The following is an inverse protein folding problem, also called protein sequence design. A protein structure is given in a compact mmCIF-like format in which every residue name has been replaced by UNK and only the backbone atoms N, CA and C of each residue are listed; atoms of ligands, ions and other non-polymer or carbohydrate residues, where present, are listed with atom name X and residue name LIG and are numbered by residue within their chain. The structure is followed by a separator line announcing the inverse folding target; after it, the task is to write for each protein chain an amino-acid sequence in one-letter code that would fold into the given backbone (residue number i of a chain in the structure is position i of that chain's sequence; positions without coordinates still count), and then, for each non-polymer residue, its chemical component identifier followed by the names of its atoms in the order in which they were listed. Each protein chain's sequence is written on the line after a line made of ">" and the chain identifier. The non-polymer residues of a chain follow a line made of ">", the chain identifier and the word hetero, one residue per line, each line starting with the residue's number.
data_IF_767034835509
#
_entry.id   IF_767034835509
#
_cell.length_a   1.000
_cell.length_b   1.000
_cell.length_c   1.000
_cell.angle_alpha   90.00
_cell.angle_beta   90.00
_cell.angle_gamma   90.00
#
_symmetry.space_group_name_H-M   'P 1'
#
loop_
_entity.id
_entity.type
_entity.pdbx_description
1 polymer ?
#
# COMPACT_ATOMS: atom_id res chain seq x y z
N UNK A 1 33.31 5.24 -34.44
CA UNK A 1 31.95 6.13 -35.32
C UNK A 1 30.90 6.37 -34.17
N UNK A 2 31.12 7.85 -33.99
CA UNK A 2 29.48 8.42 -32.92
C UNK A 2 28.46 8.52 -33.56
N UNK A 3 27.55 8.58 -32.46
CA UNK A 3 26.27 8.98 -32.90
C UNK A 3 26.20 9.78 -33.99
N UNK A 4 27.19 10.94 -33.91
CA UNK A 4 27.14 11.85 -35.37
C UNK A 4 27.46 11.43 -36.55
N UNK A 5 27.79 10.24 -36.65
CA UNK A 5 27.87 9.38 -37.89
C UNK A 5 26.34 9.10 -38.98
N UNK A 6 25.63 8.79 -38.24
CA UNK A 6 24.70 8.40 -37.97
C UNK A 6 23.22 9.52 -38.50
N UNK A 7 23.44 10.32 -37.26
CA UNK A 7 22.87 11.58 -37.84
C UNK A 7 23.11 12.44 -37.18
N UNK A 8 22.56 14.04 -37.14
CA UNK A 8 23.18 14.91 -36.50
C UNK A 8 22.14 15.48 -35.36
N UNK A 9 21.01 15.03 -35.62
CA UNK A 9 20.03 15.55 -34.47
C UNK A 9 19.67 13.78 -33.59
N UNK A 10 20.58 12.66 -33.68
CA UNK A 10 20.38 11.94 -32.73
C UNK A 10 21.19 12.22 -31.17
N UNK A 11 22.47 12.99 -30.99
CA UNK A 11 22.77 13.36 -29.99
C UNK A 11 21.90 14.19 -29.21
N UNK A 12 20.86 15.04 -29.98
CA UNK A 12 20.43 16.39 -29.75
C UNK A 12 19.14 15.47 -28.84
N UNK A 13 18.36 15.12 -29.52
CA UNK A 13 17.36 14.06 -28.96
C UNK A 13 18.01 12.82 -27.77
N UNK A 14 18.89 12.18 -27.66
CA UNK A 14 19.25 11.69 -26.39
C UNK A 14 19.91 12.82 -25.40
N UNK A 15 20.23 13.59 -25.32
CA UNK A 15 20.44 14.78 -24.57
C UNK A 15 19.21 15.20 -24.12
N UNK A 16 18.18 15.77 -24.52
CA UNK A 16 17.04 16.02 -24.51
C UNK A 16 16.28 14.75 -23.64
N UNK A 17 16.08 13.72 -24.00
CA UNK A 17 15.74 12.92 -23.07
C UNK A 17 16.20 12.43 -22.20
N UNK A 18 17.70 12.54 -21.70
CA UNK A 18 18.61 11.92 -20.73
C UNK A 18 17.86 13.38 -19.60
N UNK A 19 18.14 14.65 -19.89
CA UNK A 19 17.33 15.69 -19.18
C UNK A 19 16.13 15.81 -19.00
N UNK A 20 15.27 15.54 -19.60
CA UNK A 20 13.67 15.05 -19.15
C UNK A 20 13.86 13.83 -17.84
N UNK A 21 14.61 12.90 -17.74
CA UNK A 21 14.88 11.93 -17.15
C UNK A 21 15.29 12.35 -15.45
N UNK A 22 16.40 13.12 -15.91
CA UNK A 22 16.80 13.92 -14.71
C UNK A 22 15.83 14.66 -14.14
N UNK A 23 15.32 15.36 -14.65
CA UNK A 23 14.25 16.15 -14.34
C UNK A 23 12.81 15.68 -13.54
N UNK A 24 12.60 14.90 -14.26
CA UNK A 24 11.74 13.75 -13.50
C UNK A 24 11.77 12.63 -12.41
N UNK A 25 13.24 12.57 -12.31
CA UNK A 25 13.71 11.75 -11.02
C UNK A 25 13.99 12.99 -10.10
N UNK A 26 14.41 14.14 -10.26
CA UNK A 26 14.88 15.64 -9.51
C UNK A 26 13.15 15.70 -8.37
N UNK A 27 12.34 15.83 -9.46
CA UNK A 27 10.61 16.05 -9.40
C UNK A 27 9.97 14.65 -8.01
N UNK A 28 10.72 13.69 -8.74
CA UNK A 28 10.35 12.72 -7.94
C UNK A 28 10.53 12.30 -6.19
N UNK A 29 12.19 12.91 -6.75
CA UNK A 29 13.00 12.93 -4.72
C UNK A 29 12.51 14.32 -3.85
N UNK A 30 12.55 15.35 -4.73
CA UNK A 30 11.11 16.45 -3.93
C UNK A 30 9.43 15.86 -3.62
N UNK A 31 8.58 15.14 -4.68
CA UNK A 31 7.76 14.70 -4.08
C UNK A 31 7.99 13.75 -2.33
N UNK A 32 8.99 12.71 -2.66
CA UNK A 32 9.13 12.04 -1.30
C UNK A 32 9.54 13.19 -0.16
N UNK A 33 10.59 14.25 -0.36
CA UNK A 33 10.70 15.36 0.94
C UNK A 33 9.28 15.72 1.30
N UNK A 34 8.78 16.40 0.53
CA UNK A 34 7.48 17.33 0.94
C UNK A 34 6.73 15.94 1.53
N UNK A 35 6.66 14.99 0.71
CA UNK A 35 5.24 13.77 1.42
C UNK A 35 5.94 13.51 3.49
N UNK A 36 7.74 13.58 3.50
CA UNK A 36 8.26 13.80 4.87
C UNK A 36 8.05 14.75 5.78
N UNK A 37 8.09 15.86 4.81
CA UNK A 37 7.85 17.18 5.92
C UNK A 37 6.11 17.09 5.86
N UNK A 38 5.29 16.46 5.42
CA UNK A 38 3.79 16.67 6.17
C UNK A 38 3.47 17.81 4.85
N UNK A 39 4.14 18.15 3.32
CA UNK A 39 3.55 19.55 2.73
C UNK A 39 2.73 18.62 1.84
N UNK A 40 1.64 18.92 1.90
CA UNK A 40 0.76 18.45 0.71
C UNK A 40 1.36 18.31 -1.02
N UNK A 41 1.45 17.09 -1.35
CA UNK A 41 2.19 16.89 -2.83
C UNK A 41 0.89 16.72 -3.62
N UNK A 42 1.44 17.76 -4.88
CA UNK A 42 0.86 17.84 -6.19
C UNK A 42 0.50 16.46 -6.45
N UNK A 43 -1.00 16.62 -7.11
CA UNK A 43 -0.72 14.76 -7.85
C UNK A 43 0.35 14.40 -9.17
N UNK A 44 0.50 15.12 -9.79
CA UNK A 44 2.11 14.80 -11.00
C UNK A 44 2.88 14.75 -10.23
N UNK A 45 3.14 15.29 -8.90
CA UNK A 45 4.97 15.07 -8.34
C UNK A 45 4.34 13.36 -7.27
N UNK A 46 3.29 13.84 -6.81
CA UNK A 46 2.56 11.88 -6.36
C UNK A 46 2.85 10.80 -7.52
N UNK A 47 2.56 10.80 -8.37
CA UNK A 47 3.13 9.84 -9.81
C UNK A 47 4.76 9.59 -9.90
N UNK A 48 5.29 10.81 -9.93
CA UNK A 48 6.89 10.78 -9.72
C UNK A 48 7.55 10.65 -8.74
N UNK A 49 6.78 11.13 -7.66
CA UNK A 49 7.42 9.91 -6.07
C UNK A 49 7.32 8.72 -6.14
N UNK A 50 6.11 8.30 -6.46
CA UNK A 50 5.92 6.73 -6.08
C UNK A 50 7.14 5.78 -7.40
N UNK A 51 7.35 6.72 -8.34
CA UNK A 51 8.15 5.91 -9.68
C UNK A 51 9.47 6.01 -9.06
N UNK A 52 9.95 7.34 -8.47
CA UNK A 52 11.10 7.41 -8.09
C UNK A 52 11.06 6.18 -6.95
N UNK A 53 10.54 6.33 -5.91
CA UNK A 53 10.73 5.33 -4.53
C UNK A 53 10.77 3.73 -5.07
N UNK A 54 9.80 3.06 -6.23
CA UNK A 54 10.29 2.12 -6.93
C UNK A 54 11.22 1.80 -7.45
N UNK A 55 11.71 3.02 -8.42
CA UNK A 55 13.07 2.67 -9.27
C UNK A 55 14.34 2.51 -7.75
N UNK A 56 14.18 3.46 -7.30
CA UNK A 56 15.09 3.52 -6.06
C UNK A 56 15.66 2.73 -5.37
N UNK A 57 14.97 1.84 -4.60
CA UNK A 57 13.88 0.43 -4.09
C UNK A 57 14.99 -0.44 -3.82
N UNK A 58 15.67 -0.63 -5.38
CA UNK A 58 16.61 -1.69 -5.47
C UNK A 58 17.85 -0.97 -5.43
N UNK A 59 18.11 0.21 -5.66
CA UNK A 59 19.87 0.57 -5.50
C UNK A 59 19.59 1.12 -4.03
N UNK A 60 18.78 1.37 -3.16
CA UNK A 60 18.91 1.64 -1.38
C UNK A 60 19.10 0.11 -1.19
N UNK A 61 18.55 -1.38 -1.55
CA UNK A 61 18.82 -2.72 -1.10
C UNK A 61 20.63 -2.87 -1.18
N UNK A 62 21.25 -2.26 -2.47
CA UNK A 62 22.20 -2.99 -3.22
C UNK A 62 23.41 -2.05 -2.03
N UNK A 63 22.97 -1.17 -2.35
CA UNK A 63 23.45 0.36 -1.25
C UNK A 63 23.75 0.13 0.38
N UNK A 64 23.08 -0.49 0.80
CA UNK A 64 22.38 -0.97 2.24
C UNK A 64 23.07 -2.13 2.30
N UNK A 65 23.42 -2.89 1.87
CA UNK A 65 24.17 -4.17 1.59
C UNK A 65 25.91 -3.58 1.66
N UNK A 66 25.74 -2.65 0.80
CA UNK A 66 27.72 -2.08 1.17
C UNK A 66 28.05 -1.34 2.29
N UNK A 67 26.88 -0.84 3.38
CA UNK A 67 26.76 -0.43 3.92
C UNK A 67 26.46 -0.90 5.09
N UNK A 68 26.54 -2.35 5.19
CA UNK A 68 25.65 -3.22 6.33
C UNK A 68 24.58 -3.11 7.06
N UNK A 69 23.70 -2.30 6.41
CA UNK A 69 22.41 -2.08 7.04
C UNK A 69 21.89 -3.08 6.26
N UNK A 70 20.82 -3.76 7.52
CA UNK A 70 19.99 -4.85 7.35
C UNK A 70 18.76 -4.94 6.14
N UNK A 71 17.93 -5.34 5.28
CA UNK A 71 16.97 -5.46 4.55
C UNK A 71 15.90 -5.01 4.90
N UNK A 72 15.09 -5.75 6.49
CA UNK A 72 14.90 -5.08 6.84
C UNK A 72 14.42 -3.75 7.38
N UNK A 73 15.25 -3.02 7.34
CA UNK A 73 15.54 -1.38 7.80
C UNK A 73 15.18 -0.65 6.70
N UNK A 74 15.65 -1.15 5.35
CA UNK A 74 15.51 -0.51 4.22
C UNK A 74 13.69 -0.96 4.17
N UNK A 75 13.26 -1.96 3.77
CA UNK A 75 12.19 -2.45 3.71
C UNK A 75 10.66 -1.49 4.59
N UNK A 76 11.44 -1.63 5.87
CA UNK A 76 10.59 -0.62 7.29
C UNK A 76 10.46 1.06 6.62
N UNK A 77 11.87 1.57 6.18
CA UNK A 77 11.62 2.63 5.53
C UNK A 77 11.18 2.83 4.47
N UNK A 78 11.05 2.02 3.41
CA UNK A 78 10.28 1.81 2.32
C UNK A 78 8.68 1.94 2.30
N UNK A 79 7.77 1.07 3.38
CA UNK A 79 6.71 1.12 4.19
C UNK A 79 6.80 2.49 4.66
N UNK A 80 7.05 2.87 5.20
CA UNK A 80 6.59 4.52 5.91
C UNK A 80 6.65 5.64 4.87
N UNK A 81 7.57 5.73 3.74
CA UNK A 81 7.36 6.64 3.16
C UNK A 81 6.01 6.00 2.24
N UNK A 82 5.83 5.04 1.40
CA UNK A 82 5.20 4.84 0.85
C UNK A 82 3.32 5.05 1.65
N UNK A 83 3.23 4.39 3.08
CA UNK A 83 2.23 5.15 4.12
C UNK A 83 2.00 6.82 3.86
N UNK A 84 2.81 7.61 3.98
CA UNK A 84 3.26 9.03 4.13
C UNK A 84 2.91 9.63 2.68
N UNK A 85 3.21 9.03 1.29
CA UNK A 85 3.18 9.31 0.60
C UNK A 85 1.47 9.47 -0.01
N UNK A 86 0.96 8.12 0.51
CA UNK A 86 -0.69 7.90 0.85
C UNK A 86 -1.66 9.07 1.52
N UNK A 87 -1.23 8.90 2.73
CA UNK A 87 -1.62 9.87 3.60
C UNK A 87 -1.40 11.45 3.58
N UNK A 88 -0.50 11.78 2.63
CA UNK A 88 -0.31 12.92 1.91
C UNK A 88 -1.35 13.52 0.97
N UNK A 89 -1.48 12.42 0.22
CA UNK A 89 -2.72 12.53 -1.07
C UNK A 89 -3.78 12.41 -0.62
N UNK A 90 -4.95 11.88 0.70
CA UNK A 90 -5.60 12.42 0.92
C UNK A 90 -6.51 11.66 0.66
N UNK A 91 -6.19 10.36 0.06
CA UNK A 91 -7.67 9.45 -0.55
C UNK A 91 -8.44 8.89 0.28
N UNK A 92 -9.89 9.31 -0.02
CA UNK A 92 -10.61 9.16 0.72
C UNK A 92 -11.78 8.43 -0.38
N UNK A 93 -12.28 7.09 0.05
CA UNK A 93 -13.38 6.31 -0.41
C UNK A 93 -14.40 5.50 0.43
N UNK A 94 -15.63 5.34 -0.18
CA UNK A 94 -16.61 4.50 0.39
C UNK A 94 -16.25 3.31 1.15
N UNK A 95 -16.66 3.30 2.63
CA UNK A 95 -15.78 1.60 3.08
C UNK A 95 -16.22 0.67 2.33
N UNK A 96 -17.38 0.26 2.04
CA UNK A 96 -17.29 -1.10 0.73
C UNK A 96 -16.39 -1.59 -0.35
N UNK A 97 -15.68 -0.25 -0.47
CA UNK A 97 -14.37 -0.08 -1.31
C UNK A 97 -13.28 -0.31 -0.79
N UNK A 98 -13.26 0.01 0.51
CA UNK A 98 -11.89 -0.48 1.18
C UNK A 98 -11.92 -2.18 1.06
N UNK A 99 -10.44 -2.28 1.05
CA UNK A 99 -9.88 -4.07 1.47
C UNK A 99 -9.02 -4.00 2.31
N UNK A 100 -8.90 -4.68 3.67
CA UNK A 100 -8.51 -5.30 4.60
C UNK A 100 -7.82 -6.85 4.12
N UNK A 101 -6.44 -6.49 3.99
CA UNK A 101 -5.60 -7.86 3.31
C UNK A 101 -4.57 -8.05 4.39
N UNK A 102 -5.10 -9.35 4.90
CA UNK A 102 -4.05 -10.18 6.07
C UNK A 102 -3.34 -11.00 5.55
N UNK A 103 -2.29 -11.84 6.11
CA UNK A 103 -1.39 -13.17 5.76
C UNK A 103 -1.96 -13.89 6.29
N UNK A 104 -2.29 -15.33 6.10
CA UNK A 104 -2.85 -16.82 7.13
C UNK A 104 -1.69 -16.83 8.51
N UNK A 105 -0.60 -16.47 8.45
CA UNK A 105 -0.01 -16.83 9.64
C UNK A 105 -0.24 -15.66 10.96
N UNK A 106 -1.60 -14.83 10.82
CA UNK A 106 -1.93 -14.04 12.07
C UNK A 106 -3.18 -14.81 12.61
N UNK A 107 -3.46 -15.98 11.90
CA UNK A 107 -4.49 -17.02 12.56
C UNK A 107 -3.87 -17.98 13.45
N UNK A 108 -4.31 -18.36 14.75
CA UNK A 108 -3.34 -19.25 15.40
C UNK A 108 -3.42 -20.73 14.67
N UNK A 109 -2.48 -21.11 14.99
CA UNK A 109 -1.81 -22.44 14.34
C UNK A 109 -2.88 -23.75 14.60
N UNK A 110 -3.52 -23.75 15.94
CA UNK A 110 -4.37 -24.66 16.36
C UNK A 110 -5.85 -24.46 16.23
N UNK A 111 -6.05 -23.45 15.44
CA UNK A 111 -7.24 -22.83 15.13
C UNK A 111 -7.68 -24.27 14.16
N UNK A 112 -9.20 -24.68 14.39
CA UNK A 112 -9.49 -25.79 13.48
C UNK A 112 -10.38 -24.92 12.85
N UNK A 113 -10.62 -23.96 12.60
CA UNK A 113 -12.11 -23.07 11.57
C UNK A 113 -10.88 -22.10 10.59
N UNK A 114 -11.13 -22.95 9.49
CA UNK A 114 -10.43 -22.05 8.33
C UNK A 114 -11.03 -21.16 7.70
N UNK A 115 -10.34 -19.99 7.59
CA UNK A 115 -10.51 -18.77 7.16
C UNK A 115 -10.70 -18.24 5.64
N UNK A 116 -9.27 -18.51 5.35
CA UNK A 116 -8.46 -18.74 3.90
C UNK A 116 -9.85 -18.79 2.87
N UNK A 117 -10.78 -19.63 3.22
CA UNK A 117 -11.88 -19.34 2.19
C UNK A 117 -13.11 -18.69 1.55
N UNK A 118 -13.22 -18.48 3.53
CA UNK A 118 -13.48 -17.52 4.36
C UNK A 118 -13.99 -17.28 5.63
N UNK A 119 -13.81 -15.61 5.27
CA UNK A 119 -13.16 -14.85 7.18
C UNK A 119 -14.29 -15.17 7.70
N UNK A 120 -15.77 -14.92 7.58
CA UNK A 120 -16.99 -15.69 8.42
C UNK A 120 -17.10 -16.91 9.12
N UNK A 121 -15.82 -17.71 9.09
CA UNK A 121 -15.94 -18.99 9.47
C UNK A 121 -14.86 -18.54 10.94
N UNK A 122 -14.46 -17.26 11.43
CA UNK A 122 -13.70 -17.22 12.44
C UNK A 122 -15.23 -17.18 13.57
N UNK A 123 -14.50 -17.66 14.64
CA UNK A 123 -15.43 -17.70 15.78
C UNK A 123 -15.27 -16.35 17.08
N UNK A 124 -14.70 -15.32 16.24
CA UNK A 124 -14.22 -13.95 16.70
C UNK A 124 -13.58 -14.52 18.65
N UNK A 125 -12.67 -15.83 18.82
CA UNK A 125 -13.01 -16.34 20.48
C UNK A 125 -12.21 -15.67 20.64
N UNK A 126 -11.03 -14.43 20.57
CA UNK A 126 -10.26 -13.73 21.24
C UNK A 126 -8.94 -13.97 20.88
N UNK A 127 -8.20 -15.53 20.43
CA UNK A 127 -7.46 -15.95 20.87
C UNK A 127 -6.58 -15.41 19.89
N UNK A 128 -6.66 -14.93 19.03
CA UNK A 128 -5.59 -14.61 17.66
C UNK A 128 -6.59 -12.89 16.76
N UNK A 129 -5.95 -11.82 16.55
CA UNK A 129 -5.95 -10.73 15.64
C UNK A 129 -7.34 -11.06 14.35
N UNK A 130 -7.52 -12.02 14.39
CA UNK A 130 -8.40 -12.69 13.02
C UNK A 130 -9.55 -11.75 13.67
N UNK A 131 -10.49 -12.33 14.82
CA UNK A 131 -11.49 -12.01 15.45
C UNK A 131 -11.79 -10.26 15.31
N UNK A 132 -10.69 -9.56 16.05
CA UNK A 132 -11.00 -8.15 16.53
C UNK A 132 -10.52 -7.42 14.59
N UNK A 133 -9.99 -7.97 14.04
CA UNK A 133 -9.62 -7.64 12.63
C UNK A 133 -11.12 -7.69 11.52
N UNK A 134 -12.23 -8.90 12.17
CA UNK A 134 -13.15 -9.57 11.15
C UNK A 134 -14.26 -8.10 11.88
N UNK A 135 -13.85 -8.12 13.10
CA UNK A 135 -15.18 -7.33 14.14
C UNK A 135 -15.12 -5.39 13.74
N UNK A 136 -13.43 -4.79 13.45
CA UNK A 136 -13.68 -3.71 12.43
C UNK A 136 -14.15 -4.11 11.20
N UNK A 137 -14.03 -4.64 10.16
CA UNK A 137 -14.69 -4.77 9.32
C UNK A 137 -15.70 -5.07 8.80
N UNK A 138 -16.80 -5.57 9.83
CA UNK A 138 -17.86 -5.47 9.95
C UNK A 138 -18.68 -4.11 10.87
N UNK A 139 -17.76 -3.39 11.21
CA UNK A 139 -17.74 -2.28 12.14
C UNK A 139 -18.09 -0.58 10.91
N UNK A 140 -17.27 -1.20 10.11
CA UNK A 140 -17.35 0.31 8.93
C UNK A 140 -17.59 -0.38 7.67
N UNK A 141 -18.07 -1.60 7.38
CA UNK A 141 -18.39 -1.97 5.94
C UNK A 141 -17.71 -2.41 5.19
N UNK A 142 -16.39 -2.61 5.94
CA UNK A 142 -14.92 -3.21 4.73
C UNK A 142 -14.74 -4.58 4.41
N UNK A 143 -14.37 -4.82 2.87
CA UNK A 143 -14.07 -6.23 2.49
C UNK A 143 -12.73 -6.50 3.79
N UNK A 144 -12.98 -7.92 4.18
CA UNK A 144 -11.79 -8.98 4.61
C UNK A 144 -11.60 -9.64 4.56
N UNK A 145 -9.75 -9.91 3.91
CA UNK A 145 -9.73 -11.09 3.21
C UNK A 145 -7.92 -12.02 3.73
N UNK A 146 -7.86 -12.97 3.81
CA UNK A 146 -7.18 -13.89 4.34
C UNK A 146 -6.02 -14.35 3.12
N UNK A 147 -5.02 -14.02 3.09
CA UNK A 147 -4.30 -14.99 1.68
C UNK A 147 -2.97 -15.71 2.55
N UNK A 148 -3.44 -16.94 1.67
CA UNK A 148 -1.97 -17.66 1.71
C UNK A 148 -0.68 -17.54 1.32
N UNK A 149 -0.37 -16.45 0.83
CA UNK A 149 0.83 -16.32 -0.22
C UNK A 149 0.19 -14.81 -1.30
N UNK A 150 1.50 -14.10 -1.72
CA UNK A 150 1.40 -13.45 -2.78
C UNK A 150 0.76 -13.49 -3.90
N UNK A 151 0.20 -14.44 -4.45
CA UNK A 151 -0.43 -15.12 -5.50
C UNK A 151 -2.20 -14.94 -5.40
N UNK A 152 -2.21 -15.47 -3.94
CA UNK A 152 -3.81 -15.50 -4.41
C UNK A 152 -4.19 -14.34 -3.39
N UNK A 153 -3.18 -13.30 -2.98
CA UNK A 153 -3.73 -12.01 -2.32
C UNK A 153 -3.63 -10.68 -3.93
N UNK A 154 -2.74 -11.38 -4.77
CA UNK A 154 -3.17 -10.48 -6.35
C UNK A 154 -4.47 -11.07 -6.75
N UNK A 155 -4.97 -12.33 -6.52
CA UNK A 155 -6.41 -12.72 -7.26
C UNK A 155 -7.21 -12.24 -6.10
N UNK A 156 -7.24 -12.20 -5.14
CA UNK A 156 -8.55 -11.64 -4.48
C UNK A 156 -8.71 -9.94 -4.50
N UNK A 157 -7.57 -9.31 -4.72
CA UNK A 157 -7.97 -7.54 -5.26
C UNK A 157 -7.90 -7.80 -6.38
N UNK A 158 -7.76 -8.71 -7.54
CA UNK A 158 -8.67 -8.65 -9.24
C UNK A 158 -10.02 -9.02 -8.52
N UNK A 159 -9.98 -9.97 -7.81
CA UNK A 159 -11.98 -10.35 -7.82
C UNK A 159 -12.48 -9.06 -7.32
N UNK A 160 -12.23 -8.02 -5.95
CA UNK A 160 -12.91 -7.69 -5.20
C UNK A 160 -13.06 -6.10 -5.77
N UNK A 161 -11.72 -5.84 -6.46
CA UNK A 161 -11.44 -4.19 -7.15
C UNK A 161 -11.43 -3.12 -6.20
N UNK A 162 -11.37 -3.42 -5.14
CA UNK A 162 -11.17 -2.75 -4.27
C UNK A 162 -10.34 -1.13 -4.56
N UNK A 163 -11.05 0.20 -3.96
CA UNK A 163 -10.01 1.39 -4.29
C UNK A 163 -9.15 1.82 -3.86
N UNK A 164 -9.30 1.30 -2.48
CA UNK A 164 -7.82 0.94 -1.14
C UNK A 164 -7.66 0.07 -0.58
N UNK A 165 -6.70 -0.22 -0.18
CA UNK A 165 -6.07 -1.54 0.64
C UNK A 165 -5.50 -1.19 2.06
N UNK A 166 -5.82 -1.67 2.99
CA UNK A 166 -4.98 -1.45 4.22
C UNK A 166 -4.51 -2.97 3.90
N UNK A 167 -3.13 -3.19 3.91
CA UNK A 167 -2.55 -4.35 4.38
C UNK A 167 -1.84 -4.64 5.45
N UNK A 168 -2.01 -6.18 6.14
CA UNK A 168 -0.88 -6.26 7.11
C UNK A 168 -0.45 -7.09 6.85
N UNK A 169 0.81 -7.27 7.08
CA UNK A 169 2.04 -8.33 7.08
C UNK A 169 2.96 -7.82 7.69
N UNK A 170 3.98 -8.94 6.81
CA UNK A 170 5.79 -8.38 7.19
C UNK A 170 6.28 -7.85 6.13
N UNK A 171 7.47 -6.89 6.46
CA UNK A 171 7.92 -5.78 5.94
C UNK A 171 8.46 -6.29 4.55
N UNK A 172 9.19 -7.89 4.10
CA UNK A 172 9.22 -8.25 3.00
C UNK A 172 7.66 -7.95 2.09
N UNK A 173 6.45 -8.85 2.95
CA UNK A 173 5.53 -9.51 1.61
C UNK A 173 4.87 -7.53 1.59
N UNK A 174 4.73 -6.78 2.63
CA UNK A 174 4.15 -5.29 2.56
C UNK A 174 5.09 -4.94 1.60
N UNK A 175 6.51 -4.62 1.41
CA UNK A 175 6.93 -4.16 0.33
C UNK A 175 6.71 -4.81 -1.33
N UNK A 176 6.83 -6.02 -1.35
CA UNK A 176 5.96 -6.46 -2.38
C UNK A 176 4.88 -6.44 -3.27
N UNK A 177 3.64 -6.51 -1.95
CA UNK A 177 2.49 -5.97 -2.38
C UNK A 177 2.38 -4.60 -2.57
N UNK A 178 2.67 -4.00 -2.18
CA UNK A 178 2.70 -2.40 -2.28
C UNK A 178 3.16 -1.66 -4.21
N UNK A 179 4.23 -2.58 -4.44
CA UNK A 179 4.54 -2.88 -5.81
C UNK A 179 4.32 -3.10 -6.76
N UNK A 180 3.25 -4.17 -6.37
CA UNK A 180 2.67 -5.10 -6.97
C UNK A 180 1.41 -4.17 -7.85
N UNK A 181 0.41 -4.05 -6.35
CA UNK A 181 -0.42 -3.58 -6.77
C UNK A 181 -0.65 -1.92 -6.84
N UNK A 182 -0.04 -1.29 -7.60
CA UNK A 182 0.39 0.08 -7.97
C UNK A 182 -0.62 0.29 -9.30
N UNK A 183 -1.07 1.27 -9.56
CA UNK A 183 -1.48 3.01 -8.65
C UNK A 183 -2.63 2.96 -7.76
N UNK A 184 -2.97 1.59 -6.91
CA UNK A 184 -4.01 1.44 -6.01
C UNK A 184 -2.95 2.05 -4.66
N UNK A 185 -3.68 2.79 -3.62
CA UNK A 185 -3.56 3.15 -2.75
C UNK A 185 -3.26 2.11 -1.67
N UNK A 186 -1.90 1.95 -0.99
CA UNK A 186 -2.01 1.22 0.51
C UNK A 186 -1.43 1.42 1.49
N UNK A 187 -2.22 1.74 2.69
CA UNK A 187 -1.77 1.94 3.81
C UNK A 187 -1.53 0.45 4.38
N UNK A 188 0.43 -0.35 4.73
CA UNK A 188 0.78 -1.04 5.53
C UNK A 188 1.10 -1.36 6.59
N UNK A 189 0.33 -1.36 7.43
CA UNK A 189 0.74 -2.36 8.81
C UNK A 189 1.53 -3.40 9.52
N UNK A 190 2.56 -3.12 9.63
CA UNK A 190 3.20 -4.01 10.11
C UNK A 190 2.91 -5.29 11.12
N UNK A 191 3.05 -6.77 11.04
CA UNK A 191 2.66 -7.66 12.08
C UNK A 191 3.73 -7.43 12.83
N UNK A 192 3.84 -8.21 14.06
CA UNK A 192 3.97 -8.44 14.95
C UNK A 192 4.74 -10.28 15.04
N UNK A 193 5.87 -10.32 15.34
CA UNK A 193 6.07 -12.06 15.54
C UNK A 193 6.75 -12.50 16.71
N UNK A 194 5.82 -12.36 17.87
CA UNK A 194 6.12 -12.69 18.87
C UNK A 194 7.17 -14.28 19.11
N UNK A 195 6.34 -14.80 18.49
CA UNK A 195 7.08 -16.59 17.83
C UNK A 195 7.97 -16.38 16.93
N UNK A 196 8.34 -15.98 16.05
CA UNK A 196 9.10 -16.07 14.83
C UNK A 196 8.49 -15.59 13.61
N UNK A 197 9.24 -16.02 12.64
CA UNK A 197 8.66 -15.43 11.08
C UNK A 197 7.45 -16.34 10.82
N UNK A 198 6.44 -16.06 10.15
CA UNK A 198 5.13 -16.65 9.49
C UNK A 198 4.82 -17.88 10.70
N UNK A 199 4.26 -16.96 12.12
CA UNK A 199 3.92 -18.39 12.79
C UNK A 199 2.95 -17.36 14.07
N UNK A 200 2.01 -17.28 14.01
CA UNK A 200 1.08 -16.82 15.57
C UNK A 200 1.00 -15.36 15.22
N UNK A 201 1.02 -14.79 14.32
CA UNK A 201 1.66 -13.13 13.99
C UNK A 201 0.59 -12.55 15.24
N UNK A 202 0.70 -11.30 15.43
CA UNK A 202 -0.48 -10.18 15.82
C UNK A 202 0.04 -8.74 15.40
N UNK A 203 -1.26 -8.28 15.09
CA UNK A 203 -1.47 -7.04 14.40
C UNK A 203 -1.60 -5.83 16.19
N UNK A 204 -1.26 -5.04 15.81
CA UNK A 204 -1.68 -3.36 16.64
C UNK A 204 -3.17 -3.18 15.66
N UNK A 205 -4.41 -3.20 16.96
CA UNK A 205 -5.48 -3.70 16.35
C UNK A 205 -6.37 -1.76 16.17
N UNK A 206 -5.39 -0.81 16.77
CA UNK A 206 -5.72 0.59 16.86
C UNK A 206 -4.86 1.27 15.73
N UNK A 207 -3.75 0.81 15.53
CA UNK A 207 -3.04 1.51 13.81
C UNK A 207 -3.81 0.13 12.76
N UNK A 208 -4.30 -0.68 12.93
CA UNK A 208 -4.63 -1.08 11.87
C UNK A 208 -6.31 -0.39 11.65
N UNK A 209 -7.31 0.46 12.52
CA UNK A 209 -7.99 1.41 12.44
C UNK A 209 -7.85 2.31 12.36
N UNK A 210 -7.04 3.06 12.70
CA UNK A 210 -6.55 4.36 12.29
C UNK A 210 -6.42 4.14 10.98
N UNK A 211 -5.52 3.04 10.39
CA UNK A 211 -5.39 3.22 8.70
C UNK A 211 -6.54 3.20 8.20
N UNK A 212 -7.55 2.52 8.38
CA UNK A 212 -8.82 2.14 7.87
C UNK A 212 -9.75 3.55 8.23
N UNK A 213 -9.60 4.64 8.94
CA UNK A 213 -10.66 5.38 9.25
C UNK A 213 -9.36 6.48 8.25
N UNK A 214 -8.21 6.82 8.31
CA UNK A 214 -7.74 7.29 7.07
C UNK A 214 -8.17 7.40 5.65
N UNK A 215 -8.81 6.23 5.35
CA UNK A 215 -9.16 6.16 3.60
C UNK A 215 -10.73 6.14 3.99
N UNK A 216 -11.37 6.18 5.09
CA UNK A 216 -13.19 6.43 4.70
C UNK A 216 -13.75 7.73 4.64
N UNK A 217 -14.25 7.78 3.50
CA UNK A 217 -14.97 9.39 3.39
C UNK A 217 -15.71 9.63 4.90
N UNK A 218 -15.55 11.01 4.94
CA UNK A 218 -16.43 11.59 6.19
C UNK A 218 -18.03 11.78 5.74
N UNK A 219 -18.85 10.92 6.69
CA UNK A 219 -20.41 10.56 6.26
C UNK A 219 -20.94 11.62 5.59
N UNK A 220 -20.31 13.36 5.70
CA UNK A 220 -20.77 14.32 5.20
C UNK A 220 -21.13 14.68 3.77
N UNK A 221 -19.80 13.94 3.12
CA UNK A 221 -19.80 13.79 1.88
C UNK A 221 -20.55 12.73 0.91
N UNK A 222 -21.43 12.04 1.68
CA UNK A 222 -22.22 11.10 1.52
C UNK A 222 -23.70 11.15 1.21
N UNK A 223 -24.06 12.10 1.31
CA UNK A 223 -25.24 12.81 1.96
C UNK A 223 -25.38 13.95 0.43
N UNK A 224 -24.10 14.64 -0.21
CA UNK A 224 -23.98 15.22 -1.37
C UNK A 224 -24.11 14.84 -2.57
N UNK A 225 -23.32 13.47 -2.49
CA UNK A 225 -23.12 12.86 -3.50
C UNK A 225 -24.45 12.42 -3.85
N UNK A 226 -25.34 11.67 -2.78
CA UNK A 226 -26.57 11.16 -3.07
C UNK A 226 -27.67 11.80 -3.58
N UNK A 227 -27.66 13.39 -2.94
CA UNK A 227 -28.72 14.51 -3.76
C UNK A 227 -28.14 14.97 -4.73
N UNK A 228 -26.81 15.14 -5.22
CA UNK A 228 -26.45 15.72 -6.59
C UNK A 228 -26.99 14.22 -7.80
N UNK A 229 -26.52 13.02 -7.67
CA UNK A 229 -27.64 12.21 -8.68
C UNK A 229 -28.45 12.00 -9.04
N UNK A 230 -30.00 12.55 -7.83
CA UNK A 230 -31.28 12.63 -7.89
C UNK A 230 -31.64 13.88 -8.41
N UNK A 231 -30.50 14.95 -8.45
CA UNK A 231 -31.16 16.55 -9.50
C UNK A 231 -30.86 16.18 -10.88
N UNK A 232 -29.89 14.87 -11.40
CA UNK A 232 -29.67 14.89 -12.59
C UNK A 232 -30.71 13.92 -13.81
N UNK A 233 -31.58 13.34 -12.75
CA UNK A 233 -32.78 12.22 -13.32
C UNK A 233 -34.10 12.76 -13.25
N UNK A 234 -34.37 14.11 -12.90
CA UNK A 234 -35.43 14.71 -12.90
C UNK A 234 -35.41 15.64 -14.12
#
# INVERSE_FOLDING_TARGET
>A
PGLYEISRFLPIIFGFFGVLIVLAMLSGVLGIVMALLGIPVLKILYFWAWKAINILFPFAVVLGRLFNIPRVRIEQSFIEVSNNLVLQHKVKVPANRIMILTPHCIQLDTCVHKITRNVENCRQCGRCSVGAMLGLAHKYGCHFAVATGGTLARQMVKQARPKAIVAVACERDLTSGIQDVFPLPVLGVLNERPFGPCFNTRVDINKLEAAILAFMEDDEEETKHAAGTKSKLS
#
